data_IF_574425352811
#
_entry.id   IF_574425352811
#
_cell.length_a   1.000
_cell.length_b   1.000
_cell.length_c   1.000
_cell.angle_alpha   90.00
_cell.angle_beta   90.00
_cell.angle_gamma   90.00
#
_symmetry.space_group_name_H-M   'P 1'
#
loop_
_entity.id
_entity.type
_entity.pdbx_description
1 polymer ?
#
# COMPACT_ATOMS: atom_id res chain seq x y z
N UNK A 1 -27.43 18.61 1.20
CA UNK A 1 -26.22 17.99 1.76
C UNK A 1 -25.45 17.68 0.36
N UNK A 2 -24.18 18.22 0.40
CA UNK A 2 -23.88 18.01 -0.69
C UNK A 2 -22.30 16.66 0.01
N UNK A 3 -22.64 15.55 -1.10
CA UNK A 3 -21.76 14.42 -0.90
C UNK A 3 -20.39 14.84 -1.25
N UNK A 4 -19.47 14.93 -0.20
CA UNK A 4 -18.09 15.47 -0.34
C UNK A 4 -17.69 14.14 -0.49
N UNK A 5 -17.16 13.35 -1.30
CA UNK A 5 -16.40 12.54 -1.55
C UNK A 5 -15.07 13.08 -1.88
N UNK A 6 -14.18 12.30 -1.17
CA UNK A 6 -12.71 12.12 -1.68
C UNK A 6 -12.01 11.48 -2.39
N UNK A 7 -11.68 11.81 -3.29
CA UNK A 7 -10.57 11.20 -4.42
C UNK A 7 -9.16 10.90 -3.80
N UNK A 8 -8.33 9.69 -4.25
CA UNK A 8 -7.03 9.13 -3.89
C UNK A 8 -7.57 9.16 -5.58
N UNK A 9 -5.90 10.07 -5.81
CA UNK A 9 -5.38 10.00 -7.55
C UNK A 9 -3.77 9.09 -7.00
N UNK A 10 -3.92 7.86 -7.19
CA UNK A 10 -2.46 7.04 -7.40
C UNK A 10 -1.94 6.80 -8.28
N UNK A 11 -2.16 8.01 -9.59
CA UNK A 11 -1.08 8.37 -11.00
C UNK A 11 -0.98 7.11 -12.04
N UNK A 12 -1.36 5.81 -11.33
CA UNK A 12 -1.42 4.36 -12.08
C UNK A 12 -2.07 3.68 -11.53
N UNK A 13 -2.23 2.60 -12.38
CA UNK A 13 -3.53 1.65 -11.85
C UNK A 13 -3.60 1.18 -10.88
N UNK A 14 -3.98 0.87 -9.90
CA UNK A 14 -4.21 0.20 -8.56
C UNK A 14 -4.58 -1.07 -8.72
N UNK A 15 -4.02 -2.48 -8.16
CA UNK A 15 -4.41 -3.46 -8.05
C UNK A 15 -5.61 -4.28 -6.95
N UNK A 16 -5.17 -3.75 -5.58
CA UNK A 16 -5.50 -3.82 -4.21
C UNK A 16 -5.56 -2.60 -3.34
N UNK A 17 -6.29 -1.99 -2.51
CA UNK A 17 -6.21 -1.50 -1.63
C UNK A 17 -6.64 -2.28 0.00
N UNK A 18 -5.95 -1.69 1.05
CA UNK A 18 -6.01 -1.69 2.40
C UNK A 18 -6.34 -0.56 3.45
N UNK A 19 -7.10 -0.34 4.65
CA UNK A 19 -7.23 0.55 5.08
C UNK A 19 -6.39 0.01 6.30
N UNK A 20 -5.41 1.05 7.06
CA UNK A 20 -5.07 0.83 8.48
C UNK A 20 -5.91 0.76 9.30
N UNK A 21 -5.63 -0.10 9.89
CA UNK A 21 -7.03 -0.42 10.61
C UNK A 21 -7.50 0.58 12.41
N UNK A 22 -6.63 1.28 12.60
CA UNK A 22 -6.81 2.43 13.52
C UNK A 22 -6.07 4.29 13.16
N UNK A 23 -5.63 4.15 11.98
CA UNK A 23 -5.63 5.54 11.93
C UNK A 23 -5.43 6.10 10.33
N UNK A 24 -6.07 7.47 9.51
CA UNK A 24 -6.57 7.82 8.76
C UNK A 24 -5.19 7.25 7.20
N UNK A 25 -4.94 6.29 7.10
CA UNK A 25 -3.85 5.78 6.50
C UNK A 25 -5.05 4.85 5.02
N UNK A 26 -4.84 5.08 4.17
CA UNK A 26 -5.27 3.70 3.33
C UNK A 26 -3.74 3.36 2.11
N UNK A 27 -3.34 2.06 2.14
CA UNK A 27 -2.37 1.26 0.78
C UNK A 27 -2.87 1.00 -0.07
N UNK A 28 -2.24 1.21 -1.34
CA UNK A 28 -2.53 0.69 -2.65
C UNK A 28 -1.27 -0.28 -3.01
N UNK A 29 -1.41 -0.72 -3.95
CA UNK A 29 -0.70 -1.67 -4.58
C UNK A 29 -0.44 -1.61 -6.36
N UNK A 30 -0.04 -1.07 -6.52
CA UNK A 30 0.12 -0.67 -8.22
C UNK A 30 0.76 -1.04 -9.23
N UNK A 31 0.36 -1.17 -10.25
CA UNK A 31 1.21 -1.93 -11.88
C UNK A 31 2.73 -2.11 -11.94
N UNK A 32 2.90 -0.92 -11.49
CA UNK A 32 4.69 -0.38 -11.40
C UNK A 32 5.57 -1.61 -10.03
N UNK A 33 4.45 -2.29 -9.41
CA UNK A 33 5.89 -2.90 -8.39
C UNK A 33 5.31 -2.28 -7.21
N UNK A 34 5.25 -0.84 -7.19
CA UNK A 34 5.26 0.09 -6.05
C UNK A 34 3.98 -0.05 -5.03
N UNK A 35 4.46 -0.23 -3.59
CA UNK A 35 3.01 0.24 -2.58
C UNK A 35 2.80 1.31 -2.17
N UNK A 36 2.02 2.22 -2.31
CA UNK A 36 1.68 3.32 -1.84
C UNK A 36 1.47 3.45 -0.37
N UNK A 37 1.60 4.30 0.17
CA UNK A 37 0.89 4.59 1.77
C UNK A 37 0.18 5.90 1.37
N UNK A 38 -0.88 6.30 1.74
CA UNK A 38 -1.85 7.57 1.57
C UNK A 38 -2.51 7.96 2.77
N UNK A 39 -1.91 8.89 3.35
CA UNK A 39 -2.79 9.60 4.45
C UNK A 39 -4.22 10.35 3.80
N UNK A 40 -4.78 10.37 4.62
CA UNK A 40 -6.41 10.89 4.29
C UNK A 40 -6.62 11.78 5.59
N UNK A 41 -7.63 13.14 5.68
CA UNK A 41 -7.91 13.48 5.75
C UNK A 41 -9.40 13.40 5.75
N UNK A 42 -10.80 13.90 6.00
CA UNK A 42 -12.14 14.13 5.89
C UNK A 42 -11.76 15.21 5.23
N UNK A 43 -11.37 16.30 5.43
CA UNK A 43 -11.82 17.98 5.10
C UNK A 43 -10.20 18.47 4.94
N UNK A 44 -9.54 17.42 4.01
CA UNK A 44 -8.52 17.93 3.53
C UNK A 44 -7.85 17.36 2.17
N UNK A 45 -6.86 17.82 1.44
CA UNK A 45 -6.89 17.25 -0.04
C UNK A 45 -6.13 16.22 0.52
N UNK A 46 -5.50 14.76 -0.45
CA UNK A 46 -4.36 13.68 0.27
C UNK A 46 -3.19 14.38 0.20
N UNK A 47 -2.82 13.55 1.40
CA UNK A 47 -1.47 13.41 1.75
C UNK A 47 -0.36 13.55 0.70
N UNK A 48 0.75 13.73 0.50
CA UNK A 48 1.78 13.08 -0.06
C UNK A 48 2.08 11.84 -0.36
N UNK A 49 1.49 11.25 -0.96
CA UNK A 49 1.88 9.59 -1.34
C UNK A 49 3.27 9.61 -0.98
N UNK A 50 3.59 8.03 0.35
CA UNK A 50 4.42 7.51 0.20
C UNK A 50 5.05 6.54 -0.68
N UNK A 51 5.89 6.31 -0.92
CA UNK A 51 6.03 5.37 -1.79
C UNK A 51 7.06 3.92 -1.55
N UNK A 52 7.13 2.82 -2.00
CA UNK A 52 8.17 1.62 -1.22
C UNK A 52 7.83 0.83 -2.63
N UNK A 53 8.96 0.91 -3.48
CA UNK A 53 9.00 -0.17 -4.33
C UNK A 53 9.74 -1.37 -3.67
N UNK A 54 8.26 -2.14 -3.91
CA UNK A 54 8.05 -3.51 -3.04
C UNK A 54 8.06 -4.31 -4.37
N UNK A 55 8.35 -4.21 -5.60
CA UNK A 55 8.08 -5.68 -6.32
C UNK A 55 8.63 -5.06 -8.14
N UNK A 56 9.15 -6.28 -8.38
CA UNK A 56 10.14 -5.83 -10.05
C UNK A 56 9.08 -6.19 -10.80
N UNK A 57 7.32 -6.70 -10.61
CA UNK A 57 6.41 -6.95 -10.63
C UNK A 57 5.08 -6.05 -10.23
N UNK A 58 3.82 -5.77 -11.03
CA UNK A 58 2.98 -5.50 -10.30
C UNK A 58 2.24 -5.90 -8.84
N UNK A 59 2.31 -5.00 -7.77
CA UNK A 59 2.15 -5.16 -6.50
C UNK A 59 0.03 -5.72 -6.50
N UNK A 60 0.10 -6.98 -6.40
CA UNK A 60 -1.41 -7.44 -6.89
C UNK A 60 -2.09 -7.61 -5.29
N UNK A 61 -1.68 -7.90 -4.61
CA UNK A 61 -2.41 -7.16 -3.04
C UNK A 61 -1.30 -7.24 -2.29
N UNK A 62 -2.59 -6.57 -0.85
CA UNK A 62 -1.83 -6.09 -0.17
C UNK A 62 -2.55 -6.03 1.33
N UNK A 63 -1.67 -6.58 2.80
CA UNK A 63 -2.85 -6.58 3.75
C UNK A 63 -2.09 -5.65 5.10
N UNK A 64 -2.51 -4.52 5.74
CA UNK A 64 -2.02 -4.16 7.30
C UNK A 64 -2.22 -5.80 7.91
N UNK A 65 -1.01 -5.83 8.78
CA UNK A 65 -1.20 -7.17 10.06
C UNK A 65 -0.47 -6.37 10.88
N UNK A 66 -0.31 -6.84 12.15
CA UNK A 66 0.44 -6.67 13.52
C UNK A 66 -0.20 -5.34 14.39
N UNK A 67 -1.65 -5.15 14.34
CA UNK A 67 -2.54 -3.49 14.49
C UNK A 67 -1.95 -2.66 13.67
N UNK A 68 -1.83 -2.98 12.28
CA UNK A 68 -1.21 -2.06 11.41
C UNK A 68 0.35 -1.07 11.32
N UNK A 69 0.89 -1.66 12.14
CA UNK A 69 2.51 -2.09 12.53
C UNK A 69 3.18 -2.03 11.03
N UNK A 70 3.01 -3.39 10.24
CA UNK A 70 3.41 -3.75 9.24
C UNK A 70 2.52 -3.89 8.10
N UNK A 71 2.81 -3.94 6.86
CA UNK A 71 2.32 -4.52 5.57
C UNK A 71 2.71 -5.37 4.58
N UNK A 72 1.75 -6.43 4.57
CA UNK A 72 2.70 -7.93 3.43
C UNK A 72 2.00 -7.64 2.11
N UNK A 73 2.66 -7.04 1.33
CA UNK A 73 2.49 -7.15 -0.46
C UNK A 73 3.21 -8.53 -0.78
N UNK A 74 2.30 -8.75 -2.04
CA UNK A 74 2.81 -10.05 -2.70
C UNK A 74 2.67 -9.72 -4.25
N UNK A 75 3.63 -10.20 -5.48
CA UNK A 75 3.25 -9.84 -6.97
C UNK A 75 3.89 -10.93 -7.74
N UNK A 76 3.32 -11.29 -9.14
CA UNK A 76 3.83 -12.00 -9.57
C UNK A 76 5.23 -12.31 -10.29
N UNK A 77 6.02 -11.53 -9.53
CA UNK A 77 7.60 -11.47 -9.57
C UNK A 77 8.21 -12.62 -8.24
N UNK A 78 7.25 -13.39 -7.61
CA UNK A 78 7.11 -14.60 -7.33
C UNK A 78 7.74 -14.56 -5.94
N UNK A 79 7.66 -13.03 -4.93
CA UNK A 79 8.21 -12.54 -4.13
C UNK A 79 7.05 -12.08 -3.18
N UNK A 80 7.33 -12.02 -1.68
CA UNK A 80 6.35 -11.64 -0.74
C UNK A 80 7.09 -10.72 -0.08
N UNK A 81 6.65 -9.42 -0.05
CA UNK A 81 7.35 -8.43 1.08
C UNK A 81 6.60 -7.65 2.03
N UNK A 82 6.85 -7.94 3.30
CA UNK A 82 7.01 -7.39 4.62
C UNK A 82 7.43 -6.12 5.08
N UNK A 83 6.75 -4.77 4.86
CA UNK A 83 7.27 -3.58 5.27
C UNK A 83 6.58 -2.91 6.52
N UNK A 84 7.77 -2.28 7.25
CA UNK A 84 7.48 -1.32 8.42
C UNK A 84 6.52 -0.36 8.26
N UNK A 85 5.30 0.22 8.78
CA UNK A 85 4.51 1.36 8.06
C UNK A 85 5.14 2.46 8.60
N UNK A 86 5.71 2.59 9.57
CA UNK A 86 6.56 3.78 10.16
C UNK A 86 7.60 4.63 9.25
N UNK A 87 8.53 3.31 9.51
CA UNK A 87 9.71 3.76 9.26
C UNK A 87 9.91 3.40 7.28
N UNK A 88 8.78 2.61 6.46
CA UNK A 88 9.14 1.92 5.58
C UNK A 88 9.94 1.17 5.00
N UNK A 89 10.59 0.29 5.51
CA UNK A 89 12.00 -0.67 5.72
C UNK A 89 11.21 -1.54 5.35
N UNK A 90 12.18 -2.40 4.51
CA UNK A 90 11.61 -4.20 4.80
C UNK A 90 11.89 -4.98 5.84
N UNK A 91 10.95 -5.15 6.30
CA UNK A 91 10.92 -6.25 7.59
C UNK A 91 11.44 -7.45 7.10
N UNK A 92 10.94 -7.79 5.79
CA UNK A 92 11.47 -9.11 5.70
C UNK A 92 10.67 -9.55 3.94
N UNK A 93 11.30 -10.41 3.58
CA UNK A 93 11.19 -10.46 2.37
C UNK A 93 11.59 -11.95 1.91
N UNK A 94 10.27 -12.78 1.20
CA UNK A 94 10.51 -14.51 0.80
C UNK A 94 10.51 -14.49 -1.09
N UNK A 95 11.72 -14.18 -1.03
CA UNK A 95 11.94 -14.71 -2.91
C UNK A 95 11.09 -16.63 -3.23
N UNK A 96 11.27 -16.29 -4.48
CA UNK A 96 9.94 -17.45 -5.19
C UNK A 96 8.97 -18.84 -4.24
N UNK A 97 8.09 -17.53 -3.48
CA UNK A 97 7.03 -17.70 -2.86
C UNK A 97 6.06 -18.42 -3.59
N UNK A 98 6.04 -18.54 -4.56
CA UNK A 98 4.91 -19.56 -5.60
C UNK A 98 5.57 -19.44 -6.83
N UNK A 99 4.70 -20.05 -7.91
CA UNK A 99 5.27 -20.17 -9.09
C UNK A 99 3.99 -20.15 -10.41
#
# INVERSE_FOLDING_TARGET
MTDSSMVIDFGELPFDVDFHPTSPLVAAGIITGDLLLCPYATDSQPQRVLEVHAHDESCRTLRFINDGHAIVTGSPDCSILSTDVETRSAIARLENAHG
#
